data_IF_031769735222
#
_entry.id   IF_031769735222
#
_cell.length_a   1.000
_cell.length_b   1.000
_cell.length_c   1.000
_cell.angle_alpha   90.00
_cell.angle_beta   90.00
_cell.angle_gamma   90.00
#
_symmetry.space_group_name_H-M   'P 1'
#
loop_
_entity.id
_entity.type
_entity.pdbx_description
1 polymer ?
#
# COMPACT_ATOMS: atom_id res chain seq x y z
N UNK A 1 -20.24 3.89 -25.16
CA UNK A 1 -19.91 5.03 -24.77
C UNK A 1 -19.16 4.32 -23.35
N UNK A 2 -17.72 4.66 -23.21
CA UNK A 2 -16.63 4.09 -22.54
C UNK A 2 -16.69 5.02 -21.54
N UNK A 3 -17.04 4.84 -20.00
CA UNK A 3 -17.25 5.82 -19.12
C UNK A 3 -16.02 5.44 -18.41
N UNK A 4 -15.19 6.32 -18.70
CA UNK A 4 -13.64 6.60 -18.47
C UNK A 4 -14.38 7.11 -17.02
N UNK A 5 -14.72 6.98 -15.88
CA UNK A 5 -15.39 6.92 -14.67
C UNK A 5 -13.99 7.14 -13.87
N UNK A 6 -13.19 8.97 -13.94
CA UNK A 6 -12.05 9.16 -13.52
C UNK A 6 -12.16 9.18 -12.29
N UNK A 7 -11.70 7.69 -11.84
CA UNK A 7 -11.85 7.32 -10.39
C UNK A 7 -11.01 8.71 -9.41
N UNK A 8 -11.52 8.65 -8.89
CA UNK A 8 -11.36 10.16 -7.64
C UNK A 8 -10.21 9.80 -7.00
N UNK A 9 -9.05 10.23 -7.73
CA UNK A 9 -7.79 9.95 -7.03
C UNK A 9 -7.42 11.36 -5.59
N UNK A 10 -6.67 10.10 -4.82
CA UNK A 10 -7.20 11.37 -3.83
C UNK A 10 -5.89 10.88 -2.90
N UNK A 11 -4.82 11.93 -1.82
CA UNK A 11 -3.59 11.50 -1.30
C UNK A 11 -3.78 10.46 -0.24
N UNK A 12 -2.57 9.72 0.41
CA UNK A 12 -3.10 8.42 1.37
C UNK A 12 -1.67 8.74 1.29
N UNK A 13 -1.36 8.46 3.01
CA UNK A 13 0.21 8.53 3.95
C UNK A 13 -0.18 7.50 4.64
N UNK A 14 1.09 6.70 4.57
CA UNK A 14 0.90 4.98 5.53
C UNK A 14 1.54 5.73 6.60
N UNK A 15 0.94 4.90 7.46
CA UNK A 15 1.36 5.35 8.86
C UNK A 15 2.07 3.86 9.57
N UNK A 16 2.73 3.88 10.50
CA UNK A 16 3.34 2.65 11.08
C UNK A 16 4.05 1.85 10.14
N UNK A 17 4.51 0.72 10.31
CA UNK A 17 5.42 -0.06 9.37
C UNK A 17 6.85 0.61 8.83
N UNK A 18 7.04 -0.98 7.77
CA UNK A 18 8.35 -0.21 7.10
C UNK A 18 8.20 0.59 5.74
N UNK A 19 6.61 1.10 5.59
CA UNK A 19 6.51 2.37 4.99
C UNK A 19 6.31 3.84 5.44
N UNK A 20 6.47 3.72 6.99
CA UNK A 20 5.78 5.04 7.36
C UNK A 20 5.99 6.39 7.15
N UNK A 21 5.51 6.67 6.55
CA UNK A 21 5.34 8.70 6.28
C UNK A 21 5.35 8.64 4.68
N UNK A 22 5.26 7.23 4.07
CA UNK A 22 5.13 7.45 2.72
C UNK A 22 4.17 8.14 2.06
N UNK A 23 3.86 8.85 1.27
CA UNK A 23 2.85 9.47 0.59
C UNK A 23 2.51 8.86 -1.09
N UNK A 24 1.36 8.38 -0.80
CA UNK A 24 0.93 8.04 -2.22
C UNK A 24 -0.38 8.67 -3.13
N UNK A 25 -0.77 8.56 -3.94
CA UNK A 25 -2.07 8.39 -4.63
C UNK A 25 -3.08 6.99 -4.66
N UNK A 26 -4.25 7.00 -4.51
CA UNK A 26 -5.02 5.72 -4.35
C UNK A 26 -6.22 6.42 -5.15
N UNK A 27 -6.94 5.39 -5.96
CA UNK A 27 -7.90 5.46 -7.03
C UNK A 27 -9.32 5.17 -5.91
N UNK A 28 -10.55 5.46 -6.12
CA UNK A 28 -11.93 4.99 -5.67
C UNK A 28 -11.07 4.25 -4.00
N UNK A 29 -10.57 5.08 -3.41
CA UNK A 29 -10.37 4.90 -1.23
C UNK A 29 -10.28 3.38 -1.45
N UNK A 30 -9.78 2.85 -1.49
CA UNK A 30 -9.15 1.04 -1.37
C UNK A 30 -8.81 0.64 0.29
N UNK A 31 -9.99 -0.29 0.70
CA UNK A 31 -9.75 -0.43 2.07
C UNK A 31 -8.31 -0.92 2.79
N UNK A 32 -7.56 -1.29 1.14
CA UNK A 32 -6.37 -2.50 1.78
C UNK A 32 -5.29 -1.51 0.92
N UNK A 33 -4.08 -1.69 1.14
CA UNK A 33 -2.85 -0.87 0.16
C UNK A 33 -1.32 -2.60 0.44
N UNK A 34 -1.21 -2.44 -0.48
CA UNK A 34 -0.02 -3.39 -0.50
C UNK A 34 1.33 -3.27 -1.06
N UNK A 35 2.07 -3.52 0.41
CA UNK A 35 3.65 -2.65 -0.13
C UNK A 35 4.50 -3.92 -0.25
N UNK A 36 5.46 -3.55 -1.52
CA UNK A 36 6.21 -5.11 -1.75
C UNK A 36 7.71 -4.21 -1.32
N UNK A 37 9.03 -4.99 -1.26
CA UNK A 37 9.96 -4.34 -0.96
C UNK A 37 10.87 -5.88 -1.37
N UNK A 38 11.53 -5.69 -2.28
CA UNK A 38 12.77 -6.41 -2.77
C UNK A 38 13.23 -6.92 -1.59
N UNK A 39 13.52 -8.62 -1.42
CA UNK A 39 14.21 -9.36 -0.35
C UNK A 39 15.78 -10.09 -1.63
N UNK A 40 16.84 -9.78 -1.95
CA UNK A 40 17.73 -9.86 -2.46
C UNK A 40 17.88 -11.52 -2.01
N UNK A 41 18.59 -12.53 -2.53
CA UNK A 41 19.19 -13.84 -2.26
C UNK A 41 20.37 -13.70 -2.20
N UNK A 42 20.54 -14.11 -0.72
CA UNK A 42 22.39 -14.25 -0.88
C UNK A 42 23.15 -15.66 -1.11
N UNK A 43 22.22 -15.92 -2.14
CA UNK A 43 22.77 -17.31 -3.43
C UNK A 43 22.34 -17.91 -4.27
N UNK A 44 22.71 -18.59 -5.16
CA UNK A 44 22.34 -19.12 -6.75
C UNK A 44 21.04 -19.18 -6.43
N UNK A 45 19.99 -18.22 -7.13
CA UNK A 45 19.06 -17.98 -7.11
C UNK A 45 18.53 -17.13 -8.18
N UNK A 46 19.19 -17.01 -9.38
CA UNK A 46 19.02 -16.14 -10.57
C UNK A 46 17.60 -16.15 -11.31
N UNK A 47 16.54 -17.52 -11.24
CA UNK A 47 15.64 -17.58 -11.58
C UNK A 47 14.10 -17.26 -10.51
N UNK A 48 14.42 -16.82 -8.98
CA UNK A 48 13.80 -16.72 -8.17
C UNK A 48 13.90 -15.40 -7.88
N UNK A 49 12.65 -14.34 -7.30
CA UNK A 49 12.49 -12.70 -6.63
C UNK A 49 11.48 -13.26 -5.51
N UNK A 50 12.47 -13.06 -4.09
CA UNK A 50 12.03 -12.70 -3.42
C UNK A 50 11.44 -11.15 -2.90
N UNK A 51 10.08 -11.14 -1.74
CA UNK A 51 9.76 -10.04 -1.91
C UNK A 51 9.15 -10.17 -0.53
N UNK A 52 9.59 -9.04 0.55
CA UNK A 52 8.71 -8.86 1.42
C UNK A 52 7.17 -8.28 1.47
N UNK A 53 6.06 -8.73 1.98
CA UNK A 53 4.96 -7.80 1.77
C UNK A 53 4.08 -7.32 2.85
N UNK A 54 3.95 -6.08 2.73
CA UNK A 54 3.56 -5.13 3.62
C UNK A 54 1.87 -4.76 3.32
N UNK A 55 1.18 -5.41 4.47
CA UNK A 55 -0.16 -5.07 4.40
C UNK A 55 -0.64 -3.21 4.99
N UNK A 56 -1.30 -2.71 4.47
CA UNK A 56 -1.43 -1.16 5.17
C UNK A 56 -3.26 -1.39 5.40
N UNK A 57 -3.98 -0.95 6.15
CA UNK A 57 -5.72 -1.00 6.18
C UNK A 57 -5.94 0.65 6.68
N UNK A 58 -6.48 0.97 5.63
CA UNK A 58 -7.48 2.43 5.30
C UNK A 58 -8.06 2.34 7.25
N UNK A 59 -7.66 3.43 8.04
CA UNK A 59 -7.83 4.23 9.13
C UNK A 59 -9.31 4.73 8.86
N UNK A 60 -10.58 3.82 9.32
CA UNK A 60 -12.01 4.41 9.37
C UNK A 60 -11.71 5.95 9.73
N UNK A 61 -11.30 6.25 10.60
CA UNK A 61 -11.29 7.31 11.31
C UNK A 61 -10.97 8.63 10.81
N UNK A 62 -10.40 8.35 9.59
CA UNK A 62 -9.42 9.65 8.81
C UNK A 62 -10.81 9.56 7.15
N UNK A 63 -11.82 9.99 7.10
CA UNK A 63 -12.33 9.99 5.57
C UNK A 63 -12.44 11.47 4.92
N UNK A 64 -11.26 12.02 5.09
CA UNK A 64 -10.95 13.16 3.93
C UNK A 64 -9.30 12.85 3.72
N UNK A 65 -9.14 13.85 3.01
CA UNK A 65 -7.52 13.19 2.50
C UNK A 65 -6.92 14.25 3.23
N UNK A 66 -5.73 13.91 3.29
CA UNK A 66 -4.97 12.57 2.87
C UNK A 66 -5.53 11.45 3.94
N UNK A 67 -6.20 9.97 2.93
CA UNK A 67 -6.22 8.76 3.65
C UNK A 67 -5.10 8.62 4.69
N UNK A 68 -5.47 8.09 5.58
CA UNK A 68 -4.34 7.57 6.54
C UNK A 68 -4.39 5.72 6.05
N UNK A 69 -3.04 5.22 6.53
CA UNK A 69 -3.28 3.99 6.01
C UNK A 69 -2.27 3.18 7.27
N UNK A 70 -2.53 2.19 7.65
CA UNK A 70 -2.33 1.95 9.34
C UNK A 70 -1.85 0.53 8.77
N UNK A 71 -0.59 -0.07 9.45
CA UNK A 71 0.25 -1.28 8.79
C UNK A 71 -0.20 -2.42 9.91
N UNK A 72 -0.71 -3.31 9.20
CA UNK A 72 -1.51 -4.19 9.90
C UNK A 72 -0.60 -5.22 10.59
N UNK A 73 0.02 -5.28 11.60
CA UNK A 73 1.19 -6.48 12.45
C UNK A 73 0.62 -7.68 12.53
N UNK A 74 -0.85 -7.79 12.08
CA UNK A 74 -1.58 -8.81 12.45
C UNK A 74 -1.64 -9.89 10.26
N UNK A 75 -1.42 -9.15 9.46
CA UNK A 75 -1.58 -9.75 8.08
C UNK A 75 -0.09 -11.07 8.14
N UNK A 76 -0.59 -12.11 7.67
CA UNK A 76 0.56 -13.36 7.75
C UNK A 76 1.51 -12.85 6.69
#
# INVERSE_FOLDING_TARGET
MENHDTARWESAVLDGGPAHGLRTRVADRPHVLQVTRPCPPDGPGDEVRVSALYVYRRDPRTDDAPLRYTFDVASP
#
